data_IF_892101831130
#
_entry.id   IF_892101831130
#
_cell.length_a   1.000
_cell.length_b   1.000
_cell.length_c   1.000
_cell.angle_alpha   90.00
_cell.angle_beta   90.00
_cell.angle_gamma   90.00
#
_symmetry.space_group_name_H-M   'P 1'
#
loop_
_entity.id
_entity.type
_entity.pdbx_description
1 polymer ?
#
# COMPACT_ATOMS: atom_id res chain seq x y z
N UNK A 1 19.40 -8.73 3.20
CA UNK A 1 18.74 -7.64 2.04
C UNK A 1 17.83 -7.36 2.78
N UNK A 2 17.28 -5.64 2.80
CA UNK A 2 15.99 -5.47 3.41
C UNK A 2 14.72 -5.89 2.64
N UNK A 3 13.99 -6.64 3.41
CA UNK A 3 12.46 -7.49 3.20
C UNK A 3 12.99 -8.67 2.58
N UNK A 4 13.93 -9.38 3.74
CA UNK A 4 14.08 -11.18 3.02
C UNK A 4 13.08 -11.72 4.51
N UNK A 5 12.58 -11.04 5.66
CA UNK A 5 11.56 -11.68 6.51
C UNK A 5 10.55 -11.18 6.46
N UNK A 6 9.83 -11.44 5.27
CA UNK A 6 8.11 -10.71 5.17
C UNK A 6 7.71 -11.35 6.47
N UNK A 7 7.20 -11.04 7.74
CA UNK A 7 6.33 -11.84 8.57
C UNK A 7 4.94 -11.44 7.89
N UNK A 8 3.91 -12.87 8.23
CA UNK A 8 2.57 -13.38 7.36
C UNK A 8 2.44 -14.22 8.21
N UNK A 9 0.93 -14.21 8.04
CA UNK A 9 0.31 -15.31 8.90
C UNK A 9 0.65 -15.41 10.43
N UNK A 10 1.10 -14.48 11.17
CA UNK A 10 1.29 -14.09 12.46
C UNK A 10 -0.03 -14.72 13.41
N UNK A 11 0.71 -15.41 14.86
CA UNK A 11 -1.05 -16.11 15.70
C UNK A 11 -1.10 -14.66 16.72
N UNK A 12 -2.12 -14.76 17.18
CA UNK A 12 -3.36 -15.43 16.88
C UNK A 12 -3.79 -14.58 15.16
N UNK A 13 -4.52 -15.30 14.40
CA UNK A 13 -5.28 -14.72 13.10
C UNK A 13 -6.21 -13.43 13.59
N UNK A 14 -6.03 -12.73 13.36
CA UNK A 14 -7.02 -11.31 14.07
C UNK A 14 -8.13 -11.93 12.91
N UNK A 15 -9.78 -11.06 13.54
CA UNK A 15 -10.89 -11.08 12.86
C UNK A 15 -10.76 -9.91 11.90
N UNK A 16 -11.59 -9.75 11.13
CA UNK A 16 -11.83 -9.07 10.14
C UNK A 16 -13.43 -8.45 10.16
N UNK A 17 -13.24 -6.73 10.67
CA UNK A 17 -14.52 -6.15 10.11
C UNK A 17 -14.96 -5.85 8.83
N UNK A 18 -15.62 -5.57 8.60
CA UNK A 18 -16.06 -4.64 7.20
C UNK A 18 -16.10 -3.56 7.19
N UNK A 19 -15.47 -2.66 6.88
CA UNK A 19 -15.59 -1.13 7.16
C UNK A 19 -17.17 -0.67 6.69
N UNK A 20 -17.82 -0.05 7.71
CA UNK A 20 -19.37 0.53 6.85
C UNK A 20 -19.22 1.85 7.62
N UNK A 21 -18.11 2.36 7.98
CA UNK A 21 -18.07 3.91 7.82
C UNK A 21 -17.89 4.38 6.47
N UNK A 22 -18.54 5.51 6.31
CA UNK A 22 -18.65 6.07 4.29
C UNK A 22 -16.72 6.73 4.55
N UNK A 23 -16.51 7.13 5.63
CA UNK A 23 -15.11 7.98 5.24
C UNK A 23 -13.80 6.79 4.61
N UNK A 24 -14.02 5.95 5.52
CA UNK A 24 -12.81 4.99 5.97
C UNK A 24 -13.04 4.45 4.83
N UNK A 25 -14.01 3.65 3.86
CA UNK A 25 -14.82 3.10 2.94
C UNK A 25 -14.05 3.95 1.28
N UNK A 26 -14.47 4.87 1.46
CA UNK A 26 -14.36 6.14 0.40
C UNK A 26 -12.53 6.38 0.20
N UNK A 27 -11.64 6.78 1.62
CA UNK A 27 -10.56 6.80 1.44
C UNK A 27 -9.58 5.56 0.69
N UNK A 28 -9.93 4.38 1.62
CA UNK A 28 -9.52 3.26 1.12
C UNK A 28 -9.72 2.28 -0.29
N UNK A 29 -10.60 2.71 -0.67
CA UNK A 29 -11.19 2.44 -2.25
C UNK A 29 -10.50 3.54 -3.38
N UNK A 30 -10.38 4.63 -2.55
CA UNK A 30 -9.60 5.78 -3.80
C UNK A 30 -8.24 5.62 -3.82
N UNK A 31 -7.32 4.99 -2.53
CA UNK A 31 -6.27 4.88 -2.50
C UNK A 31 -5.35 3.47 -2.02
N UNK A 32 -6.36 3.08 -1.61
CA UNK A 32 -6.10 1.28 -1.76
C UNK A 32 -7.48 0.19 -3.07
N UNK A 33 -6.97 1.20 -3.98
CA UNK A 33 -7.88 0.28 -5.04
C UNK A 33 -7.88 -1.26 -5.10
N UNK A 34 -9.06 -1.94 -5.11
CA UNK A 34 -9.47 -3.18 -4.96
C UNK A 34 -9.33 -3.60 -6.76
N UNK A 35 -8.27 -3.62 -7.64
CA UNK A 35 -8.47 -3.76 -9.20
C UNK A 35 -8.63 -5.04 -9.87
N UNK A 36 -8.67 -5.77 -8.98
CA UNK A 36 -9.36 -7.13 -9.49
C UNK A 36 -10.81 -7.76 -9.13
N UNK A 37 -11.40 -6.71 -8.61
CA UNK A 37 -13.02 -6.83 -8.16
C UNK A 37 -13.44 -5.15 -9.08
N UNK A 38 -14.88 -5.53 -9.70
CA UNK A 38 -15.53 -4.43 -9.77
C UNK A 38 -15.45 -3.85 -8.80
N UNK A 39 -15.73 -2.22 -8.61
CA UNK A 39 -15.87 -1.31 -7.44
C UNK A 39 -16.97 -2.10 -6.34
N UNK A 40 -18.71 -1.85 -6.50
CA UNK A 40 -19.16 -2.13 -6.05
C UNK A 40 -19.36 -3.45 -5.23
N UNK A 41 -18.48 -4.62 -5.48
CA UNK A 41 -18.60 -5.99 -5.03
C UNK A 41 -16.73 -5.72 -4.29
N UNK A 42 -16.11 -4.87 -4.51
CA UNK A 42 -14.59 -5.04 -3.75
C UNK A 42 -15.50 -4.11 -2.61
N UNK A 43 -16.15 -2.82 -2.72
CA UNK A 43 -16.70 -2.07 -1.23
C UNK A 43 -17.72 -2.87 -0.80
N UNK A 44 -17.97 -4.16 -0.80
CA UNK A 44 -19.46 -4.61 -0.25
C UNK A 44 -18.77 -6.10 0.35
N UNK A 45 -17.53 -6.60 0.44
CA UNK A 45 -17.10 -7.79 0.32
C UNK A 45 -15.47 -7.71 0.99
N UNK A 46 -15.39 -6.00 0.52
CA UNK A 46 -13.49 -5.96 1.17
C UNK A 46 -12.47 -6.89 0.68
N UNK A 47 -12.76 -8.04 0.15
CA UNK A 47 -11.86 -9.52 -0.12
C UNK A 47 -10.54 -9.07 -0.29
N UNK A 48 -9.55 -8.62 -0.29
CA UNK A 48 -8.31 -7.40 -0.51
C UNK A 48 -8.02 -7.01 0.64
N UNK A 49 -8.80 -6.21 1.33
CA UNK A 49 -8.37 -5.45 2.62
C UNK A 49 -8.51 -6.46 3.55
N UNK A 50 -9.51 -7.18 3.70
CA UNK A 50 -8.95 -8.74 4.44
C UNK A 50 -8.00 -9.35 4.53
N UNK A 51 -7.93 -9.68 3.17
CA UNK A 51 -6.62 -10.74 2.89
C UNK A 51 -5.68 -10.06 3.65
N UNK A 52 -5.09 -8.45 3.44
CA UNK A 52 -3.81 -7.86 3.47
C UNK A 52 -3.86 -7.86 5.12
N UNK A 53 -4.78 -7.41 5.55
CA UNK A 53 -5.02 -7.50 7.19
C UNK A 53 -4.73 -8.91 7.96
N UNK A 54 -5.25 -9.94 7.33
CA UNK A 54 -5.56 -11.30 8.36
C UNK A 54 -4.04 -12.04 7.72
N UNK A 55 -3.33 -11.40 6.34
CA UNK A 55 -2.11 -12.00 5.95
C UNK A 55 -0.63 -10.89 6.65
N UNK A 56 -0.75 -9.76 6.76
CA UNK A 56 0.31 -8.83 7.28
C UNK A 56 0.03 -8.28 8.57
N UNK A 57 -1.68 -7.66 8.54
CA UNK A 57 -2.07 -6.85 9.95
C UNK A 57 -1.65 -7.59 11.04
N UNK A 58 -1.69 -9.01 10.98
CA UNK A 58 -1.92 -10.01 12.26
C UNK A 58 -0.32 -9.88 12.54
N UNK A 59 0.64 -9.18 12.03
CA UNK A 59 2.24 -9.42 12.27
C UNK A 59 2.57 -8.10 13.29
N UNK A 60 1.13 -7.25 13.47
CA UNK A 60 1.59 -5.79 13.97
C UNK A 60 0.84 -5.74 14.82
N UNK A 61 -0.54 -6.61 15.43
CA UNK A 61 -1.65 -6.45 16.38
C UNK A 61 -1.13 -5.77 17.41
N UNK A 62 0.33 -6.32 18.49
CA UNK A 62 0.40 -5.51 19.60
C UNK A 62 0.70 -3.61 19.84
N UNK A 63 0.78 -3.21 18.60
CA UNK A 63 0.57 -1.83 18.01
C UNK A 63 -0.86 -1.05 17.38
N UNK A 64 -1.23 -1.83 16.79
CA UNK A 64 -1.89 -1.51 15.66
C UNK A 64 -3.18 -2.08 15.87
N UNK A 65 -4.73 -2.20 16.39
CA UNK A 65 -5.67 -2.66 15.39
C UNK A 65 -5.97 -2.83 14.20
N UNK A 66 -6.94 -3.02 13.75
CA UNK A 66 -7.69 -3.07 12.17
C UNK A 66 -7.37 -1.58 11.22
N UNK A 67 -8.46 -0.46 12.30
CA UNK A 67 -8.80 0.57 12.05
C UNK A 67 -7.56 1.60 12.17
N UNK A 68 -6.31 1.26 12.83
CA UNK A 68 -5.64 2.06 13.08
C UNK A 68 -3.98 1.51 11.74
N UNK A 69 -3.99 0.24 11.39
CA UNK A 69 -3.53 -0.39 10.59
C UNK A 69 -3.87 0.43 9.33
N UNK A 70 -4.94 0.62 8.76
CA UNK A 70 -5.33 1.00 7.50
C UNK A 70 -5.69 2.40 7.33
N UNK A 71 -5.37 3.09 8.42
CA UNK A 71 -5.45 4.65 9.15
C UNK A 71 -3.61 4.99 8.91
N UNK A 72 -2.92 4.01 8.84
CA UNK A 72 -1.47 4.31 9.21
C UNK A 72 -0.87 3.75 7.59
N UNK A 73 -1.66 3.14 6.74
CA UNK A 73 -1.16 2.89 5.02
C UNK A 73 -1.56 4.06 4.35
N UNK A 74 -2.55 4.65 4.88
CA UNK A 74 -3.17 5.72 4.23
C UNK A 74 -2.80 6.92 4.51
N UNK A 75 -1.87 6.95 5.56
CA UNK A 75 -0.94 7.86 5.79
C UNK A 75 0.42 7.88 5.48
N UNK A 76 0.87 7.08 5.33
CA UNK A 76 1.91 6.59 4.67
C UNK A 76 2.25 7.02 3.16
N UNK A 77 0.68 6.37 2.10
CA UNK A 77 0.89 6.79 1.01
C UNK A 77 0.36 8.67 0.80
N UNK A 78 0.11 9.13 1.50
CA UNK A 78 -0.21 10.65 1.50
C UNK A 78 0.98 10.88 1.72
N UNK A 79 2.13 10.83 2.56
CA UNK A 79 3.12 11.30 2.91
C UNK A 79 4.12 11.35 1.52
N UNK A 80 4.25 10.78 0.81
CA UNK A 80 4.87 10.38 -0.22
C UNK A 80 4.03 10.21 -1.34
N UNK A 81 3.80 11.32 -2.71
CA UNK A 81 3.48 11.74 -3.77
C UNK A 81 4.77 10.92 -5.13
N UNK A 82 4.89 9.97 -5.16
CA UNK A 82 5.53 9.00 -5.93
C UNK A 82 5.36 9.58 -8.00
N UNK A 83 4.06 10.10 -8.04
CA UNK A 83 4.03 10.13 -9.13
C UNK A 83 4.47 11.40 -9.41
N UNK A 84 4.14 12.59 -8.96
CA UNK A 84 4.64 14.06 -8.79
C UNK A 84 6.09 14.00 -8.48
N UNK A 85 6.76 13.39 -7.92
CA UNK A 85 8.17 13.44 -7.89
C UNK A 85 8.84 12.56 -8.64
N UNK A 86 8.20 11.83 -9.39
CA UNK A 86 9.07 11.37 -10.93
C UNK A 86 8.79 12.33 -11.70
N UNK A 87 7.20 13.10 -11.88
CA UNK A 87 7.18 14.09 -13.37
C UNK A 87 8.08 15.16 -13.15
N UNK A 88 8.61 15.13 -11.64
CA UNK A 88 9.74 16.90 -11.53
C UNK A 88 10.86 16.49 -11.89
N UNK A 89 11.02 15.18 -12.17
CA UNK A 89 12.53 14.70 -12.40
C UNK A 89 12.26 14.44 -13.80
N UNK A 90 11.55 14.81 -14.63
CA UNK A 90 11.06 14.27 -15.97
C UNK A 90 10.60 13.38 -16.47
N UNK A 91 10.34 12.18 -15.61
CA UNK A 91 9.99 10.59 -15.43
C UNK A 91 8.38 10.69 -16.10
N UNK A 92 7.78 10.51 -16.62
CA UNK A 92 6.69 10.06 -16.76
C UNK A 92 6.08 9.15 -17.17
N UNK A 93 5.15 8.35 -17.41
CA UNK A 93 4.32 6.61 -18.03
C UNK A 93 4.04 6.93 -19.20
N UNK A 94 4.55 5.71 -19.94
CA UNK A 94 4.78 5.58 -21.41
C UNK A 94 6.20 5.67 -22.04
N UNK A 95 6.85 6.26 -21.21
CA UNK A 95 8.45 6.40 -21.42
C UNK A 95 9.34 5.58 -20.96
N UNK A 96 10.30 5.05 -21.28
CA UNK A 96 11.42 4.38 -20.93
C UNK A 96 12.52 5.05 -20.03
N UNK A 97 12.88 4.59 -19.05
CA UNK A 97 14.43 5.27 -18.18
C UNK A 97 14.80 4.23 -17.64
N UNK A 98 16.16 4.92 -17.55
CA UNK A 98 17.23 3.49 -16.73
C UNK A 98 16.68 3.13 -15.24
N UNK A 99 17.41 1.98 -14.80
CA UNK A 99 16.78 2.36 -13.45
C UNK A 99 17.52 3.23 -12.48
N UNK A 100 18.46 3.42 -12.59
CA UNK A 100 19.24 4.83 -11.41
C UNK A 100 18.57 6.04 -11.79
N UNK A 101 17.89 6.62 -12.66
CA UNK A 101 17.26 7.54 -13.40
C UNK A 101 16.11 7.43 -12.02
N UNK A 102 15.09 6.37 -12.16
CA UNK A 102 14.24 5.94 -11.15
C UNK A 102 14.11 5.79 -9.75
N UNK A 103 15.63 5.40 -9.49
CA UNK A 103 16.01 4.92 -8.07
C UNK A 103 16.67 6.52 -7.24
N UNK A 104 17.00 6.85 -8.07
CA UNK A 104 17.70 8.45 -7.97
C UNK A 104 16.25 9.51 -7.39
N UNK A 105 15.73 9.24 -8.32
CA UNK A 105 14.23 10.23 -8.37
C UNK A 105 13.56 9.94 -7.11
N UNK A 106 13.11 8.43 -7.11
CA UNK A 106 12.26 7.92 -5.75
C UNK A 106 12.93 8.54 -4.40
N UNK A 107 14.48 8.13 -3.98
CA UNK A 107 15.19 8.47 -3.16
C UNK A 107 15.11 9.94 -2.95
N UNK A 108 15.02 11.12 -3.40
CA UNK A 108 14.71 12.45 -2.62
C UNK A 108 13.45 12.50 -2.05
N UNK A 109 12.57 11.79 -2.27
CA UNK A 109 11.25 12.08 -1.59
C UNK A 109 11.15 10.50 -0.27
N UNK A 110 11.90 9.75 -0.65
CA UNK A 110 11.48 8.49 0.63
C UNK A 110 13.19 8.92 1.62
N UNK A 111 14.08 9.48 0.96
CA UNK A 111 15.41 10.05 2.28
C UNK A 111 16.27 8.58 1.93
N UNK A 112 15.87 7.23 1.69
CA UNK A 112 16.55 6.12 1.56
C UNK A 112 16.49 5.46 0.37
N UNK A 113 17.41 4.43 0.27
CA UNK A 113 16.87 3.44 -0.75
C UNK A 113 16.12 2.35 -0.55
N UNK A 114 15.07 2.05 -1.39
CA UNK A 114 13.90 1.72 -1.91
C UNK A 114 14.74 0.22 -2.67
N UNK A 115 13.46 -0.56 -2.50
CA UNK A 115 13.13 -1.92 -3.16
C UNK A 115 12.16 -1.54 -4.26
N UNK A 116 12.46 -1.96 -5.44
CA UNK A 116 11.90 -1.71 -7.11
C UNK A 116 11.52 -3.18 -7.31
N UNK A 117 10.05 -3.18 -7.74
CA UNK A 117 9.79 -4.67 -8.19
C UNK A 117 9.39 -4.33 -9.86
N UNK A 118 9.86 -5.35 -10.93
CA UNK A 118 9.81 -4.88 -12.37
C UNK A 118 9.03 -6.12 -12.49
N UNK A 119 7.98 -6.08 -13.47
CA UNK A 119 7.57 -6.71 -14.45
C UNK A 119 7.34 -7.05 -15.62
N UNK A 120 7.31 -7.81 -16.45
CA UNK A 120 7.72 -7.79 -17.86
C UNK A 120 6.40 -8.03 -18.94
#
# INVERSE_FOLDING_TARGET
KKGENNLMFCKPTPNYTLFEDKKMRDDLDKHWIQLKKRQKEGLEQQQFWKRQYIKHGACCQNLYNQTTYFSLALRLKDRIDLLRNLRNHSIVPGENYTFYEIAKAVKTVTGADSVFECVK
#
